data_IF_435214870591
#
_entry.id   IF_435214870591
#
_cell.length_a   1.000
_cell.length_b   1.000
_cell.length_c   1.000
_cell.angle_alpha   90.00
_cell.angle_beta   90.00
_cell.angle_gamma   90.00
#
_symmetry.space_group_name_H-M   'P 1'
#
loop_
_entity.id
_entity.type
_entity.pdbx_description
1 polymer ?
#
# COMPACT_ATOMS: atom_id res chain seq x y z
N UNK A 1 20.15 8.47 10.29
CA UNK A 1 19.59 7.51 10.46
C UNK A 1 18.41 7.32 9.50
N UNK A 2 17.67 6.62 8.88
CA UNK A 2 16.71 7.43 7.79
C UNK A 2 15.36 6.71 8.57
N UNK A 3 14.97 7.75 9.19
CA UNK A 3 13.63 7.21 10.40
C UNK A 3 12.44 7.10 9.02
N UNK A 4 12.55 5.84 8.17
CA UNK A 4 11.54 5.32 7.38
C UNK A 4 10.23 5.16 8.22
N UNK A 5 9.29 6.17 7.77
CA UNK A 5 7.74 5.96 8.22
C UNK A 5 7.54 4.73 8.19
N UNK A 6 6.45 4.52 9.15
CA UNK A 6 5.91 3.10 9.78
C UNK A 6 5.21 2.64 8.49
N UNK A 7 4.07 3.31 7.39
CA UNK A 7 3.67 3.60 6.89
C UNK A 7 4.19 3.18 5.27
N UNK A 8 5.46 3.61 5.56
CA UNK A 8 6.68 2.99 4.10
C UNK A 8 7.09 1.64 4.49
N UNK A 9 7.32 1.23 5.51
CA UNK A 9 7.47 -0.09 5.47
C UNK A 9 6.36 -1.00 5.54
N UNK A 10 5.41 -0.67 5.57
CA UNK A 10 4.09 -1.43 5.41
C UNK A 10 3.78 -1.38 4.04
N UNK A 11 3.70 -0.27 3.11
CA UNK A 11 3.61 -0.06 1.26
C UNK A 11 5.13 -0.93 1.08
N UNK A 12 6.36 -1.36 1.43
CA UNK A 12 7.11 -2.01 0.79
C UNK A 12 7.11 -3.77 0.78
N UNK A 13 6.27 -3.80 2.10
CA UNK A 13 6.25 -5.11 2.61
C UNK A 13 4.99 -5.71 1.55
N UNK A 14 3.67 -4.84 1.37
CA UNK A 14 2.66 -5.36 0.92
C UNK A 14 3.45 -5.15 -1.12
N UNK A 15 3.65 -4.41 -1.41
CA UNK A 15 4.58 -4.34 -2.78
C UNK A 15 5.39 -5.77 -2.52
N UNK A 16 6.57 -6.29 -1.83
CA UNK A 16 7.41 -7.30 -2.20
C UNK A 16 6.23 -8.80 -1.88
N UNK A 17 5.22 -8.60 -1.26
CA UNK A 17 3.54 -9.67 -1.18
C UNK A 17 3.40 -9.84 -2.42
N UNK A 18 2.79 -8.63 -2.92
CA UNK A 18 2.26 -8.88 -4.45
C UNK A 18 3.00 -8.63 -5.67
N UNK A 19 4.15 -8.25 -5.24
CA UNK A 19 5.41 -8.89 -6.44
C UNK A 19 4.66 -7.21 -7.69
N UNK A 20 4.33 -5.92 -6.54
CA UNK A 20 4.17 -4.72 -7.21
C UNK A 20 4.71 -3.70 -7.13
N UNK A 21 5.25 -3.28 -8.22
CA UNK A 21 6.72 -1.65 -8.09
C UNK A 21 5.71 -0.87 -7.21
N UNK A 22 6.25 -0.26 -6.49
CA UNK A 22 6.04 1.32 -5.79
C UNK A 22 5.36 2.31 -6.33
N UNK A 23 5.67 2.42 -7.42
CA UNK A 23 5.10 3.39 -8.48
C UNK A 23 3.82 2.92 -9.21
N UNK A 24 3.64 1.85 -9.32
CA UNK A 24 2.17 1.43 -9.53
C UNK A 24 1.46 1.23 -8.61
N UNK A 25 2.07 0.94 -6.86
CA UNK A 25 1.01 0.83 -5.87
C UNK A 25 0.53 2.65 -5.65
N UNK A 26 1.73 3.49 -5.54
CA UNK A 26 1.21 4.69 -5.64
C UNK A 26 0.37 5.47 -6.60
N UNK A 27 0.28 5.05 -7.56
CA UNK A 27 -0.70 5.60 -8.83
C UNK A 27 -1.49 4.69 -8.42
N UNK A 28 -2.14 3.52 -8.08
CA UNK A 28 -3.25 2.88 -8.08
C UNK A 28 -4.12 2.99 -6.43
N UNK A 29 -3.15 3.49 -5.70
CA UNK A 29 -3.63 3.70 -4.07
C UNK A 29 -4.03 5.00 -3.95
N UNK A 30 -2.79 6.35 -4.71
CA UNK A 30 -3.22 7.52 -4.23
C UNK A 30 -3.48 8.46 -5.95
N UNK A 31 -3.15 8.04 -6.95
CA UNK A 31 -3.10 8.51 -8.28
C UNK A 31 -2.03 9.71 -8.61
N UNK A 32 -0.88 9.00 -7.20
CA UNK A 32 0.78 9.64 -7.52
C UNK A 32 1.76 8.76 -7.33
N UNK A 33 2.42 8.47 -8.49
CA UNK A 33 3.41 7.49 -8.45
C UNK A 33 4.68 7.84 -7.62
N UNK A 34 4.91 9.02 -7.21
CA UNK A 34 5.63 9.16 -6.40
C UNK A 34 5.81 9.18 -4.77
N UNK A 35 4.67 8.33 -4.38
CA UNK A 35 3.75 9.04 -3.27
C UNK A 35 5.15 8.15 -2.18
N UNK A 36 5.82 7.06 -2.42
CA UNK A 36 6.56 6.26 -1.52
C UNK A 36 7.88 6.84 -1.57
N UNK A 37 8.56 7.28 -2.25
CA UNK A 37 9.46 8.25 -2.52
C UNK A 37 9.61 9.40 -1.98
N UNK A 38 8.37 10.22 -2.17
CA UNK A 38 7.89 11.29 -0.69
C UNK A 38 8.25 10.51 0.18
N UNK A 39 7.32 10.08 0.47
CA UNK A 39 7.68 9.35 1.83
C UNK A 39 8.79 9.57 2.58
N UNK A 40 9.39 8.61 2.23
CA UNK A 40 10.87 8.19 2.04
C UNK A 40 11.75 9.15 2.37
N UNK A 41 11.42 10.27 2.09
CA UNK A 41 12.39 11.77 1.79
C UNK A 41 12.07 12.45 3.03
N UNK A 42 10.60 12.13 3.45
CA UNK A 42 9.83 13.13 4.97
C UNK A 42 9.04 13.89 4.43
N UNK A 43 8.37 13.30 3.23
CA UNK A 43 7.18 14.07 2.89
C UNK A 43 6.19 14.15 3.58
N UNK A 44 5.13 14.90 3.98
CA UNK A 44 4.02 15.29 4.50
C UNK A 44 2.93 14.25 3.60
N UNK A 45 2.63 13.71 4.26
CA UNK A 45 0.93 12.87 3.90
C UNK A 45 -0.05 13.58 4.81
N UNK A 46 -1.04 13.72 3.54
CA UNK A 46 -2.25 13.99 4.57
C UNK A 46 -3.42 12.80 4.76
N UNK A 47 -4.18 13.10 5.99
CA UNK A 47 -4.74 11.82 6.87
C UNK A 47 -5.64 10.82 5.76
N UNK A 48 -6.47 11.86 4.61
CA UNK A 48 -7.13 11.33 3.64
C UNK A 48 -6.16 10.63 2.19
N UNK A 49 -5.37 10.90 2.08
CA UNK A 49 -4.02 10.19 1.69
C UNK A 49 -3.41 8.51 2.25
N UNK A 50 -3.63 9.04 3.18
CA UNK A 50 -3.25 7.91 4.20
C UNK A 50 -3.82 6.49 4.30
N UNK A 51 -5.09 7.36 4.53
CA UNK A 51 -6.92 6.38 4.55
C UNK A 51 -6.97 5.60 3.59
N UNK A 52 -6.73 6.30 1.86
CA UNK A 52 -7.01 5.54 0.93
C UNK A 52 -6.20 4.31 0.55
N UNK A 53 -4.60 4.77 0.60
CA UNK A 53 -3.18 3.94 0.85
C UNK A 53 -3.67 2.55 1.77
N UNK A 54 -4.50 2.87 2.67
CA UNK A 54 -4.26 1.74 4.09
C UNK A 54 -5.60 0.81 3.22
N UNK A 55 -6.75 1.60 3.00
CA UNK A 55 -7.56 0.90 2.45
C UNK A 55 -7.73 0.31 1.09
N UNK A 56 -6.62 0.56 0.42
CA UNK A 56 -6.34 -0.18 -1.10
C UNK A 56 -5.49 -1.51 -0.48
N UNK A 57 -4.54 -1.50 0.64
CA UNK A 57 -3.83 -2.17 1.18
C UNK A 57 -4.83 -3.23 0.97
N UNK A 58 -6.22 -3.00 1.79
CA UNK A 58 -7.01 -3.69 3.09
C UNK A 58 -7.26 -4.08 1.99
N UNK A 59 -8.32 -3.65 0.08
CA UNK A 59 -9.25 -4.17 0.00
C UNK A 59 -8.59 -5.50 -1.30
N UNK A 60 -7.31 -5.28 -0.97
CA UNK A 60 -5.95 -6.13 -1.63
C UNK A 60 -5.48 -7.29 -1.07
N UNK A 61 -5.82 -7.27 0.18
CA UNK A 61 -5.33 -8.33 0.71
C UNK A 61 -6.24 -9.00 1.93
N UNK A 62 -7.24 -8.23 1.90
CA UNK A 62 -8.84 -8.97 2.07
C UNK A 62 -8.80 -10.49 0.89
N UNK A 63 -8.65 -11.52 2.24
CA UNK A 63 -9.29 -12.66 0.95
C UNK A 63 -10.23 -12.36 0.01
N UNK A 64 -9.93 -13.10 -1.37
CA UNK A 64 -11.26 -13.08 -2.19
C UNK A 64 -12.22 -13.79 -0.68
N UNK A 65 -13.06 -13.55 -0.52
CA UNK A 65 -14.01 -14.29 0.29
C UNK A 65 -14.63 -15.27 -0.37
N UNK A 66 -14.08 -16.36 0.74
CA UNK A 66 -14.12 -18.16 -0.04
C UNK A 66 -15.33 -18.41 -1.00
N UNK A 67 -15.47 -18.39 -1.68
CA UNK A 67 -16.64 -19.07 -2.29
C UNK A 67 -17.19 -20.27 -1.53
N UNK A 68 -17.80 -20.29 -0.75
CA UNK A 68 -18.09 -21.91 -0.04
C UNK A 68 -18.16 -23.10 -0.77
N UNK A 69 -18.01 -23.30 -1.97
CA UNK A 69 -17.86 -24.30 -2.67
C UNK A 69 -16.34 -24.82 -3.42
N UNK A 70 -15.35 -25.11 -2.24
CA UNK A 70 -14.20 -25.40 -2.52
C UNK A 70 -13.94 -26.35 -1.44
N UNK A 71 -15.00 -26.97 -0.63
CA UNK A 71 -14.75 -27.64 0.18
C UNK A 71 -16.04 -28.94 -0.11
N UNK A 72 -15.21 -29.50 -1.05
CA UNK A 72 -16.29 -30.82 -1.10
C UNK A 72 -15.53 -32.09 -1.64
#
# INVERSE_FOLDING_TARGET
MADTSPIVREIEQFCRRHRMAETTFGRLAANDGKLVRRLRSGGRMWPENEQRVRDFMQARDAPPTPHPDEAA
#
